data_IF_149785228676
#
_entry.id   IF_149785228676
#
_cell.length_a   1.000
_cell.length_b   1.000
_cell.length_c   1.000
_cell.angle_alpha   90.00
_cell.angle_beta   90.00
_cell.angle_gamma   90.00
#
_symmetry.space_group_name_H-M   'P 1'
#
loop_
_entity.id
_entity.type
_entity.pdbx_description
1 polymer ?
#
# COMPACT_ATOMS: atom_id res chain seq x y z
N UNK A 1 -3.18 9.52 35.33
CA UNK A 1 -3.76 8.91 34.47
C UNK A 1 -3.55 7.24 34.24
N UNK A 2 -4.39 6.84 34.29
CA UNK A 2 -3.99 5.34 34.77
C UNK A 2 -4.75 4.72 33.08
N UNK A 3 -3.09 4.01 31.95
CA UNK A 3 -3.37 3.73 30.87
C UNK A 3 -4.40 2.47 31.31
N UNK A 4 -5.73 2.27 31.01
CA UNK A 4 -6.15 1.29 30.40
C UNK A 4 -5.80 0.84 29.83
N UNK A 5 -4.88 -0.49 29.64
CA UNK A 5 -4.14 -1.09 28.51
C UNK A 5 -5.60 -2.06 27.67
N UNK A 6 -6.33 -1.19 26.91
CA UNK A 6 -7.47 -1.85 26.37
C UNK A 6 -7.20 -2.55 25.31
N UNK A 7 -5.83 -3.75 25.53
CA UNK A 7 -5.27 -4.50 24.51
C UNK A 7 -5.93 -5.50 24.36
N UNK A 8 -6.96 -6.42 23.81
CA UNK A 8 -7.45 -7.98 23.63
C UNK A 8 -6.38 -8.70 23.54
N UNK A 9 -6.73 -9.74 24.32
CA UNK A 9 -6.17 -10.86 24.36
C UNK A 9 -5.27 -11.20 22.84
N UNK A 10 -4.05 -10.59 22.65
CA UNK A 10 -3.23 -10.69 21.28
C UNK A 10 -3.41 -12.17 20.40
N UNK A 11 -4.18 -12.16 19.64
CA UNK A 11 -4.61 -13.11 18.20
C UNK A 11 -3.85 -13.44 17.61
N UNK A 12 -2.58 -12.31 16.77
CA UNK A 12 -1.52 -12.50 16.31
C UNK A 12 -0.14 -13.10 16.87
N UNK A 13 0.81 -13.79 15.94
CA UNK A 13 1.99 -13.63 16.28
C UNK A 13 3.12 -12.67 15.93
N UNK A 14 3.94 -12.22 16.43
CA UNK A 14 4.93 -11.08 16.40
C UNK A 14 5.29 -10.99 15.01
N UNK A 15 5.83 -12.42 14.26
CA UNK A 15 6.25 -12.76 12.83
C UNK A 15 4.75 -12.40 11.32
N UNK A 16 3.61 -12.77 12.23
CA UNK A 16 2.78 -11.93 11.40
C UNK A 16 2.12 -10.80 11.24
N UNK A 17 2.34 -10.24 12.85
CA UNK A 17 2.24 -9.01 12.95
C UNK A 17 3.39 -7.84 12.11
N UNK A 18 4.74 -8.39 11.96
CA UNK A 18 5.85 -7.73 11.38
C UNK A 18 5.42 -7.87 9.46
N UNK A 19 4.98 -8.80 9.41
CA UNK A 19 4.70 -9.22 8.12
C UNK A 19 3.40 -8.36 7.67
N UNK A 20 2.30 -7.92 8.28
CA UNK A 20 1.33 -7.47 8.28
C UNK A 20 1.45 -5.68 7.97
N UNK A 21 2.78 -5.16 8.80
CA UNK A 21 2.91 -4.00 8.98
C UNK A 21 4.03 -3.66 7.52
N UNK A 22 4.91 -4.87 6.93
CA UNK A 22 5.56 -4.99 5.91
C UNK A 22 4.65 -4.76 4.38
N UNK A 23 3.13 -5.42 4.59
CA UNK A 23 1.71 -5.20 3.88
C UNK A 23 1.52 -3.23 3.31
N UNK A 24 1.13 -3.33 4.78
CA UNK A 24 0.88 -1.29 5.03
C UNK A 24 1.67 -0.36 4.58
N UNK A 25 2.91 -0.73 4.41
CA UNK A 25 3.98 -0.22 3.68
C UNK A 25 3.64 -0.36 2.31
N UNK A 26 3.49 -1.61 1.59
CA UNK A 26 3.71 -1.91 0.31
C UNK A 26 1.92 -0.82 -0.29
N UNK A 27 1.05 -1.34 0.86
CA UNK A 27 -0.30 -0.95 0.32
C UNK A 27 0.06 0.83 0.33
N UNK A 28 0.65 1.48 1.43
CA UNK A 28 0.62 3.27 1.18
C UNK A 28 1.76 3.60 -0.10
N UNK A 29 2.91 2.52 -0.51
CA UNK A 29 3.65 3.25 -1.81
C UNK A 29 2.76 3.16 -2.58
N UNK A 30 2.05 2.15 -3.00
CA UNK A 30 1.14 1.90 -3.73
C UNK A 30 0.11 2.98 -4.25
N UNK A 31 -0.45 2.94 -3.01
CA UNK A 31 -1.65 4.78 -3.60
C UNK A 31 -0.68 5.88 -3.52
N UNK A 32 0.21 5.94 -3.20
CA UNK A 32 1.16 7.27 -3.45
C UNK A 32 1.66 7.26 -4.88
N UNK A 33 2.15 6.03 -5.83
CA UNK A 33 2.24 5.90 -6.76
C UNK A 33 1.86 6.53 -7.82
N UNK A 34 0.30 5.86 -7.24
CA UNK A 34 -0.99 5.65 -8.07
C UNK A 34 -1.48 7.23 -8.23
N UNK A 35 -1.07 7.67 -6.98
CA UNK A 35 -1.93 9.68 -6.93
C UNK A 35 -0.74 10.39 -7.95
N UNK A 36 0.66 9.91 -7.74
CA UNK A 36 1.70 10.60 -8.54
C UNK A 36 1.53 10.28 -9.95
N UNK A 37 0.98 9.57 -10.15
CA UNK A 37 0.97 9.09 -11.76
C UNK A 37 -0.37 9.70 -12.10
N UNK A 38 -1.48 9.56 -11.41
CA UNK A 38 -2.93 10.36 -12.12
C UNK A 38 -2.56 11.98 -11.87
N UNK A 39 -1.66 12.52 -10.74
CA UNK A 39 -1.69 14.28 -11.21
C UNK A 39 -0.71 14.06 -12.75
N UNK A 40 0.20 13.33 -12.41
CA UNK A 40 1.04 13.85 -13.97
C UNK A 40 0.01 13.47 -15.42
N UNK A 41 -0.72 12.37 -15.15
CA UNK A 41 -1.43 12.67 -16.68
C UNK A 41 -2.59 13.60 -16.73
N UNK A 42 -3.22 14.20 -15.37
CA UNK A 42 -4.01 15.38 -15.44
C UNK A 42 -3.03 17.24 -16.26
N UNK A 43 -1.91 16.69 -15.58
CA UNK A 43 -0.97 17.99 -16.36
C UNK A 43 -1.02 17.90 -18.07
N UNK A 44 -0.80 16.53 -18.27
CA UNK A 44 -0.76 15.76 -20.14
C UNK A 44 -2.00 16.29 -20.38
N UNK A 45 -3.30 16.56 -19.62
CA UNK A 45 -4.56 16.18 -20.50
C UNK A 45 -5.58 14.51 -20.44
N UNK A 46 -4.70 13.61 -20.27
CA UNK A 46 -5.36 12.54 -20.22
C UNK A 46 -6.27 11.50 -18.88
N UNK A 47 -7.25 12.38 -19.22
CA UNK A 47 -8.11 12.68 -18.24
C UNK A 47 -8.95 11.04 -17.37
N UNK A 48 -9.42 10.23 -19.26
CA UNK A 48 -9.63 9.15 -18.79
C UNK A 48 -8.74 8.01 -17.75
N UNK A 49 -7.28 8.10 -17.86
CA UNK A 49 -6.34 7.67 -16.94
C UNK A 49 -6.13 7.95 -15.72
N UNK A 50 -5.94 9.60 -15.94
CA UNK A 50 -6.19 10.11 -14.47
C UNK A 50 -7.18 9.72 -13.74
N UNK A 51 -8.28 9.46 -14.19
CA UNK A 51 -9.71 9.26 -13.36
C UNK A 51 -9.58 7.86 -13.06
N UNK A 52 -8.81 6.77 -13.59
CA UNK A 52 -8.25 5.38 -13.37
C UNK A 52 -7.49 5.21 -12.23
N UNK A 53 -6.10 5.84 -12.32
CA UNK A 53 -5.32 6.03 -11.79
C UNK A 53 -5.88 6.39 -9.86
N UNK A 54 -6.79 7.93 -10.09
CA UNK A 54 -6.79 7.98 -8.82
C UNK A 54 -8.15 6.92 -8.04
N UNK A 55 -8.63 6.06 -8.97
CA UNK A 55 -9.41 4.80 -8.24
C UNK A 55 -8.92 3.63 -7.97
N UNK A 56 -7.44 4.14 -8.43
CA UNK A 56 -6.72 2.35 -8.06
C UNK A 56 -5.72 3.28 -6.46
N UNK A 57 -5.64 4.90 -6.71
CA UNK A 57 -4.88 5.06 -5.50
C UNK A 57 -5.78 5.11 -4.28
N UNK A 58 -7.09 5.12 -4.28
CA UNK A 58 -8.09 5.25 -3.24
C UNK A 58 -8.29 3.76 -2.84
N UNK A 59 -8.44 2.79 -4.00
CA UNK A 59 -8.58 1.24 -3.96
C UNK A 59 -7.19 0.78 -2.82
N UNK A 60 -5.94 1.25 -3.12
CA UNK A 60 -4.89 0.69 -2.28
C UNK A 60 -4.73 1.48 -0.98
N UNK A 61 -5.52 2.56 -1.02
CA UNK A 61 -5.56 3.44 0.43
C UNK A 61 -6.87 2.30 1.56
N UNK A 62 -7.57 1.96 0.70
CA UNK A 62 -8.75 1.08 1.58
C UNK A 62 -8.11 -0.07 2.18
N UNK A 63 -7.24 -0.66 1.34
CA UNK A 63 -6.68 -1.81 1.69
C UNK A 63 -5.57 -1.66 2.36
N UNK A 64 -4.91 -0.46 2.38
CA UNK A 64 -3.82 -0.11 3.83
C UNK A 64 -4.42 0.18 4.76
N UNK A 65 -5.75 0.46 4.75
CA UNK A 65 -6.38 1.15 6.21
C UNK A 65 -7.50 -0.24 6.72
N UNK A 66 -7.79 -1.18 5.60
CA UNK A 66 -7.90 -2.33 6.25
C UNK A 66 -7.75 -3.20 7.12
N UNK A 67 -6.01 -3.60 6.59
CA UNK A 67 -4.98 -4.33 7.34
C UNK A 67 -4.52 -3.00 8.84
N UNK A 68 -4.87 -1.94 8.70
CA UNK A 68 -4.44 -1.24 9.75
C UNK A 68 -5.55 -1.48 10.81
N UNK A 69 -6.55 -1.55 10.44
CA UNK A 69 -7.68 -2.25 11.49
C UNK A 69 -7.24 -3.33 11.96
N UNK A 70 -7.40 -4.27 11.12
CA UNK A 70 -7.14 -5.79 11.60
C UNK A 70 -6.05 -6.01 12.61
N UNK A 71 -5.05 -5.58 12.48
CA UNK A 71 -3.69 -5.21 13.10
C UNK A 71 -4.10 -5.18 14.84
N UNK A 72 -4.49 -3.24 14.69
CA UNK A 72 -5.17 -2.85 15.82
C UNK A 72 -6.40 -4.04 16.31
N UNK A 73 -7.23 -4.56 15.69
CA UNK A 73 -8.53 -5.29 16.39
C UNK A 73 -7.63 -6.60 17.13
N UNK A 74 -6.40 -7.27 16.38
CA UNK A 74 -5.70 -8.52 17.12
C UNK A 74 -5.37 -8.70 18.48
N UNK A 75 -5.09 -7.23 18.75
CA UNK A 75 -3.82 -6.78 19.64
C UNK A 75 -2.83 -6.47 19.35
N UNK A 76 -2.30 -6.51 18.12
CA UNK A 76 -1.15 -5.92 17.86
C UNK A 76 -0.92 -3.94 17.60
N UNK A 77 0.01 -3.24 16.87
CA UNK A 77 -0.04 -2.04 16.75
C UNK A 77 0.69 -2.12 15.00
N UNK A 78 -0.37 -1.49 14.23
CA UNK A 78 -0.17 -0.76 12.95
C UNK A 78 0.44 0.25 13.05
N UNK A 79 1.58 0.47 12.51
CA UNK A 79 2.77 1.19 12.27
C UNK A 79 2.38 2.42 10.86
N UNK A 80 2.56 3.70 10.89
CA UNK A 80 2.21 4.37 9.86
C UNK A 80 3.24 4.07 9.22
N UNK A 81 3.70 3.83 7.68
CA UNK A 81 4.73 3.97 7.14
C UNK A 81 5.51 5.36 6.65
N UNK A 82 6.80 5.26 6.39
CA UNK A 82 7.34 6.12 6.07
C UNK A 82 6.99 6.29 4.23
N UNK A 83 6.37 7.09 3.85
CA UNK A 83 6.48 7.40 2.00
C UNK A 83 7.35 8.05 1.54
N UNK A 84 8.69 7.28 1.01
CA UNK A 84 9.69 7.74 0.06
C UNK A 84 9.41 7.09 -0.76
N UNK A 85 10.43 8.12 -1.77
CA UNK A 85 11.33 7.71 -3.25
C UNK A 85 9.70 7.39 -4.19
N UNK A 86 9.04 8.20 -4.46
CA UNK A 86 8.17 8.21 -5.21
C UNK A 86 8.39 9.13 -6.32
N UNK A 87 8.34 8.70 -7.38
CA UNK A 87 8.99 9.78 -8.76
C UNK A 87 7.36 10.38 -9.49
N UNK A 88 7.61 11.54 -9.39
CA UNK A 88 6.65 12.50 -9.61
C UNK A 88 6.53 13.15 -11.06
N UNK A 89 7.57 12.73 -12.16
CA UNK A 89 7.79 12.66 -13.29
C UNK A 89 7.63 11.27 -14.17
N UNK A 90 6.63 10.98 -15.25
CA UNK A 90 6.39 10.32 -15.89
C UNK A 90 6.99 10.46 -17.70
N UNK A 91 7.37 9.62 -18.17
CA UNK A 91 6.96 9.67 -19.71
C UNK A 91 6.31 8.60 -20.12
N UNK A 92 6.10 8.99 -21.17
CA UNK A 92 4.77 7.71 -22.33
C UNK A 92 4.96 6.26 -21.99
N UNK A 93 5.97 6.03 -21.89
CA UNK A 93 6.58 4.45 -21.90
C UNK A 93 6.59 3.86 -20.51
N UNK A 94 6.86 4.91 -19.52
CA UNK A 94 6.56 4.08 -17.99
C UNK A 94 5.37 4.46 -17.47
N UNK A 95 4.34 5.34 -17.98
CA UNK A 95 3.17 4.87 -18.34
C UNK A 95 2.86 3.47 -17.92
N UNK A 96 2.12 3.05 -19.26
CA UNK A 96 2.33 1.62 -19.82
C UNK A 96 2.96 0.40 -18.86
N UNK A 97 4.42 0.62 -18.20
CA UNK A 97 4.71 -0.48 -17.52
C UNK A 97 4.45 -0.29 -15.86
N UNK A 98 4.50 1.14 -15.08
CA UNK A 98 3.65 1.03 -14.04
C UNK A 98 2.69 0.38 -13.71
N UNK A 99 1.84 0.81 -14.68
CA UNK A 99 0.51 0.52 -14.62
C UNK A 99 0.44 -0.94 -14.60
N UNK A 100 1.08 -1.02 -15.37
CA UNK A 100 0.89 -3.01 -15.69
C UNK A 100 1.49 -3.61 -14.67
N UNK A 101 2.69 -2.89 -14.35
CA UNK A 101 3.69 -3.82 -13.41
C UNK A 101 3.41 -3.85 -11.33
N UNK A 102 2.43 -2.66 -11.01
CA UNK A 102 2.32 -2.45 -10.03
C UNK A 102 0.86 -3.46 -9.65
N UNK A 103 -0.08 -3.84 -10.27
CA UNK A 103 -0.67 -4.55 -10.16
C UNK A 103 -0.46 -6.19 -9.50
N UNK A 104 0.31 -6.58 -10.74
CA UNK A 104 1.18 -8.00 -11.07
C UNK A 104 2.20 -8.47 -10.15
N UNK A 105 3.04 -7.43 -8.99
CA UNK A 105 4.09 -7.82 -8.75
C UNK A 105 3.39 -8.09 -7.15
N UNK A 106 2.25 -7.12 -6.66
CA UNK A 106 1.51 -7.49 -5.67
C UNK A 106 0.38 -8.47 -5.15
N UNK A 107 -0.01 -9.12 -6.30
CA UNK A 107 -0.71 -10.49 -6.38
C UNK A 107 0.63 -11.37 -6.04
N UNK A 108 1.59 -11.72 -6.74
CA UNK A 108 2.61 -12.55 -6.86
C UNK A 108 3.12 -12.86 -5.05
N UNK A 109 3.46 -11.26 -4.39
CA UNK A 109 4.26 -11.72 -3.24
C UNK A 109 3.42 -12.30 -2.39
N UNK A 110 2.06 -11.78 -2.33
CA UNK A 110 1.03 -12.28 -1.28
C UNK A 110 0.48 -14.00 -1.41
N UNK A 111 0.90 -14.55 -2.70
CA UNK A 111 0.54 -15.82 -2.63
C UNK A 111 1.81 -16.82 -2.60
N UNK A 112 3.16 -16.48 -2.46
CA UNK A 112 3.93 -17.29 -2.86
C UNK A 112 4.89 -17.58 -1.56
N UNK A 113 4.60 -18.76 -0.93
CA UNK A 113 5.31 -19.46 0.31
C UNK A 113 6.77 -19.06 0.83
N UNK A 114 7.49 -18.24 -0.83
CA UNK A 114 9.08 -18.60 -1.15
C UNK A 114 9.09 -17.50 -1.56
N UNK A 115 9.40 -16.43 -1.18
CA UNK A 115 10.23 -14.98 -1.84
C UNK A 115 11.88 -14.78 -0.77
N UNK A 116 12.52 -14.96 -1.64
CA UNK A 116 14.25 -15.09 -0.93
C UNK A 116 14.50 -13.98 -0.19
N UNK A 117 14.99 -13.50 0.73
CA UNK A 117 16.00 -12.48 1.49
C UNK A 117 16.72 -12.12 0.82
N UNK A 118 16.46 -10.56 -0.30
CA UNK A 118 17.51 -10.67 -0.49
C UNK A 118 17.67 -8.44 -0.20
#
# INVERSE_FOLDING_TARGET
MKKQTITPTRSITSEIEALLNKQIVMEGKSSAAYLSMASWCDTQGYNVSSDFLYKHSEEERKHMLKLFRYVNAAGGHALQPEISGIKHTHTHQQRDRELTVSRQQKCRSCSSPTAPLA
#
